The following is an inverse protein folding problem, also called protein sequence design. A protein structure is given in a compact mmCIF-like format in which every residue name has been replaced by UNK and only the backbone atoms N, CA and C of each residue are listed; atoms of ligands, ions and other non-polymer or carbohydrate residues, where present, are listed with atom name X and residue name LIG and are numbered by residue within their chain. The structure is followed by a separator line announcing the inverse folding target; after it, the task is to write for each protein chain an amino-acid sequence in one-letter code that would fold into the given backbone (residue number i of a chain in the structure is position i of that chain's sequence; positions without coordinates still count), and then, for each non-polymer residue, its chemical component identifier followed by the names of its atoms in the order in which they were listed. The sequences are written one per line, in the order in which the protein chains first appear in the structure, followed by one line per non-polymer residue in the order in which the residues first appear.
data_IF_462394029469
#
_entry.id   IF_462394029469
#
_cell.length_a   1.000
_cell.length_b   1.000
_cell.length_c   1.000
_cell.angle_alpha   90.00
_cell.angle_beta   90.00
_cell.angle_gamma   90.00
#
_symmetry.space_group_name_H-M   'P 1'
#
loop_
_entity.id
_entity.type
_entity.pdbx_description
1 polymer ?
#
# COMPACT_ATOMS: atom_id res chain seq x y z
N UNK A 1 23.61 19.92 -55.63
CA UNK A 1 22.82 19.10 -54.31
C UNK A 1 24.18 19.22 -53.04
N UNK A 2 23.70 20.22 -51.94
CA UNK A 2 23.94 20.60 -50.70
C UNK A 2 24.03 19.98 -49.57
N UNK A 3 24.98 18.66 -49.62
CA UNK A 3 24.97 18.00 -47.72
C UNK A 3 25.14 18.93 -46.78
N UNK A 4 24.07 19.42 -46.18
CA UNK A 4 24.01 20.03 -45.00
C UNK A 4 24.39 18.91 -43.73
N UNK A 5 26.01 18.80 -43.34
CA UNK A 5 26.18 18.02 -42.27
C UNK A 5 25.40 18.85 -40.76
N UNK A 6 24.24 17.62 -40.61
CA UNK A 6 23.74 17.85 -39.24
C UNK A 6 24.69 17.35 -38.32
N UNK A 7 25.35 18.78 -37.51
CA UNK A 7 25.90 18.69 -36.23
C UNK A 7 25.05 18.10 -35.36
N UNK A 8 26.06 17.02 -34.31
CA UNK A 8 24.86 15.93 -33.15
C UNK A 8 24.88 16.68 -32.35
N UNK A 9 23.29 17.15 -31.94
CA UNK A 9 23.26 17.72 -30.61
C UNK A 9 23.71 16.84 -29.53
N UNK A 10 25.11 17.58 -29.08
CA UNK A 10 25.39 17.45 -27.69
C UNK A 10 25.23 18.76 -26.72
N UNK A 11 24.19 18.54 -26.13
CA UNK A 11 24.08 19.41 -25.33
C UNK A 11 23.14 19.52 -24.42
N UNK A 12 22.82 18.18 -24.13
CA UNK A 12 22.04 17.71 -22.72
C UNK A 12 22.95 18.73 -21.98
N UNK A 13 22.32 19.70 -21.09
CA UNK A 13 22.70 19.87 -19.59
C UNK A 13 22.76 18.74 -18.54
N UNK A 14 23.90 18.53 -17.70
CA UNK A 14 23.72 17.78 -16.97
C UNK A 14 22.33 18.04 -15.92
N UNK A 15 21.68 16.95 -15.26
CA UNK A 15 20.36 17.29 -14.60
C UNK A 15 21.12 17.74 -13.63
N UNK A 16 20.19 18.89 -12.43
CA UNK A 16 20.59 19.18 -11.23
C UNK A 16 20.77 18.29 -10.66
N UNK A 17 21.85 18.06 -9.81
CA UNK A 17 22.45 17.09 -9.28
C UNK A 17 21.09 17.10 -7.93
N UNK A 18 20.99 18.26 -7.39
CA UNK A 18 20.14 17.83 -6.60
C UNK A 18 18.78 17.67 -6.94
N UNK A 19 17.74 17.62 -8.20
CA UNK A 19 16.82 17.37 -8.73
C UNK A 19 16.95 15.74 -8.90
N UNK A 20 18.06 15.34 -9.34
CA UNK A 20 18.78 14.29 -9.59
C UNK A 20 18.02 13.08 -8.05
N UNK A 21 18.70 13.55 -7.45
CA UNK A 21 18.31 12.78 -5.95
C UNK A 21 17.22 12.78 -5.39
N UNK A 22 16.38 14.19 -5.94
CA UNK A 22 14.99 14.21 -4.68
C UNK A 22 13.66 13.43 -5.80
N UNK A 23 14.31 13.82 -7.35
CA UNK A 23 12.93 13.39 -8.10
C UNK A 23 13.25 11.72 -8.66
N UNK A 24 14.49 12.04 -9.35
CA UNK A 24 14.65 10.56 -9.62
C UNK A 24 15.09 9.11 -8.51
N UNK A 25 15.76 9.38 -7.88
CA UNK A 25 15.97 8.87 -6.60
C UNK A 25 14.97 8.87 -5.39
N UNK A 26 14.33 10.17 -5.09
CA UNK A 26 13.41 10.55 -3.95
C UNK A 26 11.92 10.74 -4.53
N UNK A 27 11.35 10.76 -3.18
CA UNK A 27 9.79 11.40 -4.05
C UNK A 27 9.21 12.50 -4.13
N UNK A 28 10.60 13.26 -4.46
CA UNK A 28 10.09 14.59 -4.46
C UNK A 28 10.81 16.15 -3.68
N UNK A 29 10.92 17.07 -3.78
CA UNK A 29 11.83 17.90 -2.68
C UNK A 29 10.48 18.38 -2.08
N UNK A 30 10.82 18.95 -0.72
CA UNK A 30 9.98 18.57 0.21
C UNK A 30 10.28 20.97 0.80
N UNK A 31 9.65 21.26 1.34
CA UNK A 31 9.47 23.08 1.57
C UNK A 31 10.40 22.61 2.91
N UNK A 32 11.58 23.25 2.52
CA UNK A 32 12.29 23.31 3.70
C UNK A 32 13.68 22.46 2.90
N UNK A 33 13.85 21.61 2.31
CA UNK A 33 15.16 21.16 1.57
C UNK A 33 15.81 22.04 0.76
N UNK A 34 17.06 21.89 1.40
CA UNK A 34 18.59 22.88 1.74
C UNK A 34 19.13 22.75 0.31
N UNK A 35 18.38 22.72 -1.02
CA UNK A 35 18.95 22.42 -2.25
C UNK A 35 20.32 22.36 -2.56
N UNK A 36 21.02 23.78 -2.06
CA UNK A 36 22.71 23.95 -2.29
C UNK A 36 23.82 22.62 -1.28
N UNK A 37 22.97 22.60 -0.30
CA UNK A 37 23.65 21.51 0.17
C UNK A 37 23.55 20.04 -0.01
N UNK A 38 22.17 19.48 -0.81
CA UNK A 38 21.19 18.23 -1.96
C UNK A 38 22.84 18.19 -2.68
N UNK A 39 23.28 19.19 -3.73
CA UNK A 39 23.65 19.34 -4.85
C UNK A 39 25.35 19.54 -4.16
N UNK A 40 25.71 19.70 -3.40
CA UNK A 40 27.04 19.49 -2.95
C UNK A 40 27.51 18.23 -2.86
N UNK A 41 26.38 17.30 -2.34
CA UNK A 41 26.51 16.07 -2.10
C UNK A 41 25.55 15.21 -2.29
N UNK A 42 25.10 14.69 -3.51
CA UNK A 42 23.70 14.18 -3.98
C UNK A 42 23.84 12.52 -3.68
N UNK A 43 25.16 12.01 -3.71
CA UNK A 43 25.26 10.85 -3.65
C UNK A 43 25.50 10.05 -1.60
N UNK A 44 26.08 11.35 -1.20
CA UNK A 44 26.28 11.29 0.22
C UNK A 44 24.66 11.13 0.90
N UNK A 45 23.81 11.92 0.23
CA UNK A 45 22.76 12.27 1.15
C UNK A 45 21.81 11.44 0.64
N UNK A 46 21.51 10.21 -0.32
CA UNK A 46 20.79 9.39 -0.37
C UNK A 46 21.66 8.27 0.11
N UNK A 47 22.99 7.69 0.00
CA UNK A 47 23.45 6.83 1.10
C UNK A 47 23.33 6.93 2.46
N UNK A 48 23.37 7.72 2.94
CA UNK A 48 23.06 8.49 4.72
C UNK A 48 21.50 8.25 4.54
N UNK A 49 20.55 8.22 4.03
CA UNK A 49 19.01 7.46 3.88
C UNK A 49 19.39 5.96 4.11
N UNK A 50 20.17 5.11 3.19
CA UNK A 50 20.53 3.89 3.62
C UNK A 50 20.78 3.57 4.85
N UNK A 51 21.73 4.05 5.63
CA UNK A 51 22.19 4.23 6.52
C UNK A 51 21.20 4.28 7.71
N UNK A 52 20.01 4.78 7.80
CA UNK A 52 19.18 4.99 9.10
C UNK A 52 18.53 3.87 9.51
N UNK A 53 18.92 3.39 10.80
CA UNK A 53 18.52 1.94 11.33
C UNK A 53 16.36 2.50 11.31
N UNK A 54 15.93 0.91 10.66
CA UNK A 54 14.31 0.61 10.79
C UNK A 54 13.78 2.04 9.76
N UNK A 55 14.13 2.41 9.40
CA UNK A 55 14.01 3.79 7.98
C UNK A 55 12.56 3.12 7.51
N UNK A 56 12.92 1.83 7.22
CA UNK A 56 11.54 1.30 6.03
C UNK A 56 9.81 0.95 6.77
N UNK A 57 10.46 0.90 8.55
CA UNK A 57 9.13 0.13 9.39
C UNK A 57 8.33 1.38 9.15
N UNK A 58 7.50 1.41 9.38
CA UNK A 58 6.01 1.73 9.78
C UNK A 58 5.64 1.18 11.69
N UNK A 59 5.78 2.11 12.79
CA UNK A 59 6.18 2.05 13.74
C UNK A 59 4.77 1.51 14.28
N UNK A 60 4.79 0.69 14.95
CA UNK A 60 3.24 0.02 15.71
C UNK A 60 3.08 1.00 17.35
N UNK A 61 4.44 1.76 17.89
CA UNK A 61 4.17 2.54 18.64
C UNK A 61 3.84 3.76 18.27
N UNK A 62 3.55 4.02 17.06
CA UNK A 62 3.09 5.51 16.68
C UNK A 62 1.13 5.40 17.02
N UNK A 63 0.76 6.53 17.55
CA UNK A 63 -0.81 6.31 17.77
C UNK A 63 -1.21 6.41 16.76
N UNK A 64 -1.09 6.51 15.66
CA UNK A 64 -1.57 6.87 14.40
C UNK A 64 -1.69 5.43 13.27
N UNK A 65 -0.57 4.17 13.98
CA UNK A 65 -0.43 3.20 13.64
C UNK A 65 -1.51 2.28 14.66
N UNK A 66 -2.02 2.74 15.70
CA UNK A 66 -2.30 1.79 16.67
C UNK A 66 -3.54 0.54 16.24
N UNK A 67 -4.48 1.27 15.06
CA UNK A 67 -5.32 0.27 14.81
C UNK A 67 -5.10 -0.53 13.40
N UNK A 68 -3.64 -0.94 13.02
CA UNK A 68 -2.74 -1.43 12.12
C UNK A 68 -2.96 -3.23 13.14
N UNK A 69 -3.51 -4.09 12.15
CA UNK A 69 -3.35 -5.62 12.67
C UNK A 69 -2.31 -6.27 11.81
N UNK A 70 -2.17 -7.24 12.51
CA UNK A 70 -0.82 -8.17 11.95
C UNK A 70 -1.47 -9.42 11.09
N UNK A 71 -0.95 -9.51 10.33
CA UNK A 71 -1.53 -11.00 8.99
C UNK A 71 -1.98 -12.21 9.69
N UNK A 72 -1.98 -12.50 10.95
CA UNK A 72 -2.58 -13.44 11.80
C UNK A 72 -4.32 -12.46 12.25
N UNK A 73 -3.93 -11.68 12.73
CA UNK A 73 -5.20 -10.82 13.48
C UNK A 73 -6.33 -10.59 12.01
N UNK A 74 -5.75 -10.28 11.21
CA UNK A 74 -6.03 -9.49 9.90
C UNK A 74 -7.04 -10.85 9.10
N UNK A 75 -6.23 -11.92 8.86
CA UNK A 75 -6.89 -13.33 8.97
C UNK A 75 -8.16 -13.45 9.39
N UNK A 76 -7.59 -13.52 11.18
CA UNK A 76 -9.00 -13.80 11.80
C UNK A 76 -10.18 -13.34 11.65
N UNK A 77 -9.44 -11.61 11.37
CA UNK A 77 -11.30 -10.61 11.35
C UNK A 77 -11.79 -11.18 10.37
N UNK A 78 -10.99 -11.12 9.03
CA UNK A 78 -11.81 -11.84 7.81
C UNK A 78 -12.96 -13.04 8.15
N UNK A 79 -11.86 -13.80 8.27
CA UNK A 79 -12.48 -15.19 8.53
C UNK A 79 -14.28 -14.97 10.07
N UNK A 80 -14.16 -14.21 11.04
CA UNK A 80 -14.71 -14.00 11.47
C UNK A 80 -16.09 -13.68 10.48
N UNK A 81 -15.93 -12.41 9.97
CA UNK A 81 -16.81 -11.56 8.98
C UNK A 81 -17.29 -12.48 8.07
N UNK A 82 -16.62 -13.10 7.38
CA UNK A 82 -16.91 -14.13 6.64
C UNK A 82 -18.13 -15.58 7.04
N UNK A 83 -17.94 -15.76 8.60
CA UNK A 83 -19.04 -17.05 9.21
C UNK A 83 -20.10 -16.02 9.71
N UNK A 84 -20.46 -14.94 10.02
CA UNK A 84 -21.30 -14.24 9.98
C UNK A 84 -22.01 -13.79 8.98
N UNK A 85 -21.61 -13.35 8.07
CA UNK A 85 -21.98 -13.17 6.53
C UNK A 85 -22.86 -14.60 5.90
N UNK A 86 -22.18 -15.66 6.47
CA UNK A 86 -22.57 -16.96 5.77
C UNK A 86 -23.72 -17.21 6.76
N UNK A 87 -23.72 -17.10 8.47
CA UNK A 87 -24.99 -17.25 8.99
C UNK A 87 -25.95 -16.70 9.00
N UNK A 88 -25.87 -15.34 8.43
CA UNK A 88 -26.73 -14.12 8.35
C UNK A 88 -27.65 -14.25 6.88
N UNK A 89 -26.82 -15.17 5.70
CA UNK A 89 -27.15 -15.29 4.64
C UNK A 89 -28.09 -16.59 4.75
N UNK A 90 -27.74 -17.78 5.84
CA UNK A 90 -28.22 -19.18 5.88
C UNK A 90 -29.86 -18.87 6.83
N UNK A 91 -29.92 -17.97 7.36
CA UNK A 91 -30.87 -17.67 8.43
C UNK A 91 -31.98 -16.20 7.43
N UNK A 92 -31.81 -15.94 6.05
CA UNK A 92 -32.23 -15.35 5.48
C UNK A 92 -33.18 -16.06 4.18
N UNK A 93 -32.23 -17.35 4.51
CA UNK A 93 -32.63 -18.33 3.09
C UNK A 93 -33.85 -19.39 3.84
N UNK A 94 -33.59 -19.53 5.31
CA UNK A 94 -34.51 -20.25 5.99
C UNK A 94 -35.71 -19.51 6.60
N UNK A 95 -35.40 -18.21 6.55
CA UNK A 95 -37.12 -17.27 6.64
C UNK A 95 -38.03 -17.20 5.33
N UNK A 96 -36.96 -17.37 4.09
CA UNK A 96 -37.62 -17.53 2.69
C UNK A 96 -38.06 -18.78 2.36
N UNK A 97 -37.81 -19.85 3.11
CA UNK A 97 -38.24 -20.92 3.08
C UNK A 97 -39.70 -21.51 3.69
N UNK A 98 -39.88 -20.65 4.48
CA UNK A 98 -41.01 -20.44 5.64
C UNK A 98 -42.45 -20.22 5.02
N UNK A 99 -43.51 -20.93 4.93
CA UNK A 99 -44.63 -20.93 3.86
C UNK A 99 -45.71 -19.42 4.31
N UNK A 100 -45.57 -19.05 3.20
CA UNK A 100 -46.69 -17.81 3.32
C UNK A 100 -47.52 -18.23 3.57
N UNK A 101 -48.39 -17.62 4.35
CA UNK A 101 -49.97 -17.37 4.04
C UNK A 101 -50.60 -16.94 2.94
N UNK A 102 -51.29 -17.63 1.94
CA UNK A 102 -52.09 -17.63 0.70
C UNK A 102 -52.67 -16.31 0.79
N UNK A 103 -52.23 -14.88 0.66
CA UNK A 103 -53.61 -14.19 -0.11
C UNK A 103 -52.51 -12.32 0.09
N UNK A 104 -51.91 -12.69 -0.67
CA UNK A 104 -51.51 -11.19 -1.32
C UNK A 104 -50.80 -10.95 -2.45
N UNK A 105 -51.48 -10.09 -3.78
CA UNK A 105 -50.86 -9.91 -5.39
C UNK A 105 -49.85 -8.79 -5.53
N UNK A 106 -49.19 -8.42 -4.25
CA UNK A 106 -48.07 -7.44 -4.78
C UNK A 106 -46.88 -8.18 -4.19
N UNK A 107 -46.51 -8.67 -5.22
CA UNK A 107 -44.91 -9.14 -5.09
C UNK A 107 -44.23 -8.18 -4.56
N UNK A 108 -43.14 -8.15 -3.43
CA UNK A 108 -42.01 -7.32 -3.14
C UNK A 108 -40.84 -7.45 -4.88
N UNK A 109 -40.89 -5.86 -4.92
CA UNK A 109 -40.00 -5.46 -5.73
C UNK A 109 -38.53 -5.73 -4.55
N UNK A 110 -37.92 -6.92 -5.12
CA UNK A 110 -36.24 -6.90 -4.07
C UNK A 110 -35.34 -5.59 -4.58
N UNK A 111 -35.56 -4.70 -4.28
CA UNK A 111 -34.51 -3.83 -3.97
C UNK A 111 -33.36 -4.49 -3.48
N UNK A 112 -32.26 -4.14 -4.52
CA UNK A 112 -30.81 -5.27 -3.98
C UNK A 112 -30.47 -3.80 -2.45
N UNK A 113 -30.38 -5.12 -1.64
CA UNK A 113 -30.06 -4.28 -0.17
C UNK A 113 -28.90 -4.32 -0.38
N UNK A 114 -28.12 -3.40 -0.32
CA UNK A 114 -26.44 -3.55 0.01
C UNK A 114 -26.30 -4.05 1.12
N UNK A 115 -25.16 -5.26 1.74
CA UNK A 115 -25.29 -6.44 2.65
C UNK A 115 -24.50 -4.99 3.69
N UNK A 116 -25.41 -5.23 4.86
CA UNK A 116 -25.55 -4.43 5.91
C UNK A 116 -24.49 -4.78 6.94
N UNK A 117 -23.44 -5.96 6.49
CA UNK A 117 -21.94 -6.03 7.11
C UNK A 117 -21.33 -5.37 6.95
N UNK A 118 -20.44 -4.82 7.87
CA UNK A 118 -19.19 -4.34 8.08
C UNK A 118 -18.46 -4.72 7.07
N UNK A 119 -17.46 -4.07 6.23
CA UNK A 119 -16.58 -4.08 5.55
C UNK A 119 -15.21 -4.27 5.85
N UNK A 120 -15.44 -5.05 7.16
CA UNK A 120 -14.32 -5.21 7.89
C UNK A 120 -12.62 -5.31 7.22
N UNK A 121 -13.15 -6.33 6.20
CA UNK A 121 -11.32 -6.11 5.34
C UNK A 121 -11.14 -5.21 4.46
N UNK A 122 -12.14 -4.08 4.23
CA UNK A 122 -11.96 -2.78 3.69
C UNK A 122 -11.81 -1.60 4.90
N UNK A 123 -11.76 -2.14 5.72
CA UNK A 123 -11.05 -0.96 6.66
C UNK A 123 -10.00 -1.37 7.15
N UNK A 124 -9.64 -2.34 7.53
CA UNK A 124 -8.19 -2.61 7.59
C UNK A 124 -7.40 -2.28 6.60
N UNK A 125 -7.95 -2.64 4.94
CA UNK A 125 -7.17 -1.95 3.90
C UNK A 125 -6.71 -0.39 4.37
N UNK A 126 -7.78 0.63 4.59
CA UNK A 126 -7.43 1.49 4.60
C UNK A 126 -7.25 2.03 5.48
N UNK A 127 -6.72 1.53 6.51
CA UNK A 127 -5.75 2.05 7.82
C UNK A 127 -4.07 1.44 7.28
N UNK A 128 -4.05 0.01 6.53
CA UNK A 128 -2.91 0.18 6.07
C UNK A 128 -2.28 1.43 5.00
N UNK A 129 -3.17 1.30 3.99
CA UNK A 129 -3.23 2.58 3.07
C UNK A 129 -2.90 3.59 3.64
N UNK A 130 -3.58 4.14 4.53
CA UNK A 130 -3.28 5.66 5.38
C UNK A 130 -2.08 5.20 5.89
N UNK A 131 -1.40 4.40 6.64
CA UNK A 131 -0.18 4.68 7.13
C UNK A 131 0.97 4.86 6.36
N UNK A 132 0.93 3.58 5.11
CA UNK A 132 1.48 3.74 4.37
C UNK A 132 1.77 5.08 3.58
N UNK A 133 0.62 5.89 3.50
CA UNK A 133 0.80 7.12 2.42
C UNK A 133 1.34 8.16 3.81
N UNK A 134 1.12 7.78 5.16
CA UNK A 134 2.02 8.86 5.77
C UNK A 134 3.57 8.49 6.09
N UNK A 135 3.40 7.62 6.48
CA UNK A 135 5.38 7.21 5.97
C UNK A 135 5.76 7.83 4.58
N UNK A 136 5.08 7.61 3.79
CA UNK A 136 5.77 8.38 2.59
C UNK A 136 5.80 9.57 1.82
N UNK A 137 4.50 10.66 3.09
CA UNK A 137 4.96 11.59 3.26
C UNK A 137 6.03 12.00 4.18
N UNK A 138 5.99 11.25 5.31
CA UNK A 138 7.00 11.83 6.37
C UNK A 138 8.48 11.25 5.38
N UNK A 139 8.63 10.28 4.42
CA UNK A 139 10.28 10.32 4.04
C UNK A 139 11.36 11.15 3.25
N UNK A 140 12.31 11.65 3.83
CA UNK A 140 13.57 12.17 2.71
C UNK A 140 14.47 11.53 2.95
N UNK A 141 14.97 11.53 1.93
CA UNK A 141 14.38 12.00 0.48
C UNK A 141 13.34 10.83 -0.57
N UNK A 142 13.29 9.35 0.87
CA UNK A 142 12.42 8.58 0.17
C UNK A 142 12.80 7.63 -1.07
N UNK A 143 14.06 7.19 -1.22
CA UNK A 143 14.46 6.24 -1.86
C UNK A 143 14.28 4.91 -1.41
N UNK A 144 14.04 4.56 -0.05
CA UNK A 144 13.76 3.42 0.39
C UNK A 144 12.66 3.50 0.13
N UNK A 145 10.98 4.00 -0.02
CA UNK A 145 9.87 3.79 0.54
C UNK A 145 9.41 3.67 -1.36
N UNK A 146 10.63 4.39 -2.32
CA UNK A 146 10.34 3.68 -3.45
C UNK A 146 11.14 1.85 -3.86
N UNK A 147 11.61 1.98 -3.19
CA UNK A 147 12.21 0.36 -2.94
C UNK A 147 11.04 -0.86 -2.39
N UNK A 148 10.50 0.16 -1.15
CA UNK A 148 9.44 -0.83 -0.46
C UNK A 148 8.18 -0.76 -1.65
N UNK A 149 8.11 0.24 -2.33
CA UNK A 149 6.56 0.48 -3.76
C UNK A 149 7.24 -0.64 -5.02
N UNK A 150 8.59 -0.82 -4.90
CA UNK A 150 9.00 -1.67 -5.96
C UNK A 150 8.99 -2.50 -5.51
N UNK A 151 9.49 -3.70 -4.84
CA UNK A 151 8.94 -4.93 -4.26
C UNK A 151 7.87 -5.12 -3.56
N UNK A 152 6.97 -4.34 -2.86
CA UNK A 152 5.60 -4.72 -3.30
C UNK A 152 4.60 -5.08 -4.16
N UNK A 153 5.24 -4.33 -5.10
CA UNK A 153 4.64 -4.39 -7.23
C UNK A 153 5.15 -5.37 -7.70
N UNK A 154 6.64 -6.30 -6.94
CA UNK A 154 7.14 -7.09 -7.61
C UNK A 154 6.56 -8.20 -7.44
N UNK A 155 6.39 -8.74 -6.34
CA UNK A 155 5.54 -9.50 -5.08
C UNK A 155 4.09 -9.84 -5.46
N UNK A 156 3.27 -8.35 -5.70
CA UNK A 156 2.03 -8.10 -6.02
C UNK A 156 0.72 -9.03 -5.13
N UNK A 157 0.54 -8.84 -4.47
CA UNK A 157 -1.16 -8.93 -3.98
C UNK A 157 -1.78 -8.33 -4.08
N UNK A 158 -3.34 -8.55 -5.00
CA UNK A 158 -4.33 -8.52 -5.37
C UNK A 158 -5.10 -7.93 -4.81
N UNK A 159 -5.58 -6.85 -4.01
CA UNK A 159 -6.64 -6.49 -3.16
C UNK A 159 -8.19 -6.51 -3.23
N UNK A 160 -8.26 -7.42 -4.45
CA UNK A 160 -9.41 -7.68 -5.25
C UNK A 160 -9.66 -8.97 -5.94
N UNK A 161 -8.62 -9.86 -5.63
CA UNK A 161 -8.93 -10.87 -5.48
C UNK A 161 -10.04 -11.69 -4.78
N UNK A 162 -9.44 -11.52 -2.86
CA UNK A 162 -10.81 -12.00 -1.95
C UNK A 162 -10.77 -11.05 -1.28
N UNK A 163 -11.39 -11.36 -0.08
CA UNK A 163 -11.46 -10.80 1.21
C UNK A 163 -10.64 -10.92 2.02
N UNK A 164 -9.45 -11.89 2.43
CA UNK A 164 -9.24 -12.57 2.88
C UNK A 164 -7.42 -11.66 2.65
N UNK A 165 -7.14 -11.87 1.08
CA UNK A 165 -6.16 -10.83 0.66
C UNK A 165 -6.17 -9.47 0.60
N UNK A 166 -7.55 -8.71 0.76
CA UNK A 166 -7.58 -7.99 0.91
C UNK A 166 -7.14 -7.42 2.18
N UNK A 167 -7.55 -7.97 3.27
CA UNK A 167 -7.44 -7.80 4.70
C UNK A 167 -5.73 -7.93 5.03
N UNK A 168 -4.69 -8.85 4.55
CA UNK A 168 -3.43 -9.23 4.52
C UNK A 168 -2.35 -8.35 3.90
N UNK A 169 -2.99 -7.83 2.85
CA UNK A 169 -2.41 -7.22 1.75
C UNK A 169 -1.42 -5.96 2.44
N UNK A 170 -1.68 -5.32 3.57
CA UNK A 170 -1.13 -4.24 4.23
C UNK A 170 -0.25 -4.71 5.10
N UNK A 171 -0.33 -5.80 6.07
CA UNK A 171 0.27 -6.39 6.63
C UNK A 171 1.52 -7.34 6.23
N UNK A 172 1.55 -7.58 5.23
CA UNK A 172 2.47 -8.69 3.61
C UNK A 172 3.52 -7.39 3.46
N UNK A 173 3.04 -6.27 3.09
CA UNK A 173 3.93 -5.27 2.89
C UNK A 173 4.70 -4.91 4.36
N UNK A 174 4.13 -4.71 5.51
CA UNK A 174 4.97 -4.66 6.85
C UNK A 174 5.79 -5.84 7.02
N UNK A 175 5.35 -6.53 7.23
CA UNK A 175 6.27 -8.03 7.50
C UNK A 175 6.88 -8.61 6.95
N UNK A 176 6.50 -8.71 5.46
CA UNK A 176 7.27 -9.71 4.64
C UNK A 176 8.81 -8.75 3.99
N UNK A 177 7.77 -7.32 3.21
CA UNK A 177 8.89 -6.53 2.91
C UNK A 177 9.73 -5.27 3.33
N UNK A 178 9.19 -4.53 4.21
CA UNK A 178 9.71 -3.42 4.91
C UNK A 178 10.83 -3.89 5.75
N UNK A 179 10.83 -4.71 6.84
CA UNK A 179 11.95 -5.18 7.54
C UNK A 179 13.08 -5.75 6.82
N UNK A 180 13.03 -6.09 5.28
CA UNK A 180 14.26 -6.68 4.67
C UNK A 180 14.44 -5.63 3.51
N UNK A 181 13.96 -4.97 3.14
CA UNK A 181 14.14 -3.92 2.03
C UNK A 181 15.26 -3.47 1.79
N UNK A 182 16.12 -3.19 2.94
CA UNK A 182 17.84 -2.98 2.65
C UNK A 182 18.64 -4.51 3.56
N UNK A 183 18.14 -5.41 3.27
CA UNK A 183 18.88 -6.57 3.60
C UNK A 183 18.99 -7.78 2.27
N UNK A 184 18.91 -9.13 2.67
CA UNK A 184 19.08 -9.92 2.06
C UNK A 184 18.04 -10.28 0.84
N UNK A 185 17.87 -10.47 -0.23
CA UNK A 185 16.74 -10.58 -1.37
C UNK A 185 16.14 -12.04 -0.56
N UNK A 186 16.55 -13.15 -0.13
CA UNK A 186 16.70 -14.17 0.39
C UNK A 186 15.60 -14.46 1.85
N UNK A 187 16.17 -13.44 2.80
CA UNK A 187 15.14 -13.29 3.69
C UNK A 187 13.78 -12.73 3.49
N UNK A 188 13.66 -11.86 2.78
CA UNK A 188 12.47 -10.71 2.46
C UNK A 188 11.69 -11.91 1.74
N UNK A 189 11.99 -12.98 0.44
CA UNK A 189 11.41 -14.01 -0.15
C UNK A 189 10.81 -15.23 1.05
N UNK A 190 11.38 -15.57 1.75
CA UNK A 190 11.00 -16.42 3.04
C UNK A 190 10.29 -15.88 4.32
N UNK A 191 10.28 -14.47 4.41
CA UNK A 191 9.18 -13.61 5.30
C UNK A 191 7.99 -13.98 5.06
#
# INVERSE_FOLDING_TARGET
MEAGLALPASNATPPDPALAALHRFGLGARPGDDFAKIAADPRGYLKTELKQQDIALISPDDPRNAGLLDSTAAIQASMAAAMERKAARDEKVAAAMQPMPADDPAGPAVAKAKPALPRVEADIYRDDAQARLDKALAATPGFVERLVGFWSNHFCVSVAKAPVERACAGAFEREAIRPFVLGRFADMLLA
#
